data_IF_326979188121
#
_entry.id   IF_326979188121
#
_cell.length_a   1.000
_cell.length_b   1.000
_cell.length_c   1.000
_cell.angle_alpha   90.00
_cell.angle_beta   90.00
_cell.angle_gamma   90.00
#
_symmetry.space_group_name_H-M   'P 1'
#
loop_
_entity.id
_entity.type
_entity.pdbx_description
1 polymer ?
#
# COMPACT_ATOMS: atom_id res chain seq x y z
N UNK A 1 26.86 -30.99 28.58
CA UNK A 1 25.71 -31.47 28.41
C UNK A 1 24.21 -31.05 29.20
N UNK A 2 23.96 -29.79 29.30
CA UNK A 2 22.97 -29.04 30.07
C UNK A 2 21.25 -29.24 29.59
N UNK A 3 20.44 -29.53 30.77
CA UNK A 3 19.27 -30.32 30.35
C UNK A 3 18.32 -29.58 29.93
N UNK A 4 17.54 -30.20 29.20
CA UNK A 4 16.80 -29.68 28.28
C UNK A 4 15.52 -29.15 28.72
N UNK A 5 15.16 -30.11 29.74
CA UNK A 5 13.67 -30.58 30.59
C UNK A 5 13.99 -29.26 31.35
N UNK A 6 15.03 -28.66 31.87
CA UNK A 6 14.53 -27.25 33.18
C UNK A 6 14.67 -26.15 32.39
N UNK A 7 14.56 -25.83 30.85
CA UNK A 7 13.86 -25.14 30.22
C UNK A 7 12.80 -25.26 29.68
N UNK A 8 12.36 -26.21 29.27
CA UNK A 8 10.60 -26.98 29.43
C UNK A 8 9.76 -26.10 30.89
N UNK A 9 10.44 -26.53 31.91
CA UNK A 9 9.54 -26.66 33.02
C UNK A 9 9.00 -24.81 33.45
N UNK A 10 10.32 -24.17 33.33
CA UNK A 10 10.98 -23.02 32.91
C UNK A 10 9.65 -22.31 32.15
N UNK A 11 9.16 -23.06 30.98
CA UNK A 11 8.58 -22.17 29.86
C UNK A 11 7.42 -22.31 30.24
N UNK A 12 6.96 -23.49 30.90
CA UNK A 12 5.42 -24.00 31.51
C UNK A 12 4.92 -23.02 32.50
N UNK A 13 5.68 -22.63 33.75
CA UNK A 13 5.80 -22.02 34.93
C UNK A 13 5.75 -20.88 34.40
N UNK A 14 5.86 -19.84 33.42
CA UNK A 14 5.63 -18.84 32.77
C UNK A 14 4.53 -19.11 31.53
N UNK A 15 3.85 -19.51 31.45
CA UNK A 15 2.73 -19.96 31.02
C UNK A 15 1.26 -20.25 31.57
N UNK A 16 1.89 -20.31 32.68
CA UNK A 16 0.85 -20.66 33.49
C UNK A 16 0.40 -19.86 34.43
N UNK A 17 0.97 -18.25 34.37
CA UNK A 17 1.01 -17.32 35.56
C UNK A 17 0.07 -16.09 34.66
N UNK A 18 -1.32 -16.43 34.79
CA UNK A 18 -2.43 -15.78 35.28
C UNK A 18 -2.56 -14.14 34.77
N UNK A 19 -2.55 -14.23 33.73
CA UNK A 19 -2.56 -12.86 32.67
C UNK A 19 -3.42 -13.14 31.52
N UNK A 20 -4.16 -14.22 30.92
CA UNK A 20 -4.76 -13.99 29.86
C UNK A 20 -6.04 -15.16 29.63
N UNK A 21 -7.08 -15.13 30.75
CA UNK A 21 -8.13 -15.88 30.64
C UNK A 21 -9.26 -14.48 31.07
N UNK A 22 -9.45 -13.28 30.78
CA UNK A 22 -10.94 -13.03 31.12
C UNK A 22 -11.40 -12.32 29.62
N UNK A 23 -11.25 -12.85 28.35
CA UNK A 23 -11.78 -12.12 27.48
C UNK A 23 -12.12 -13.35 26.66
N UNK A 24 -12.45 -14.93 26.86
CA UNK A 24 -13.43 -15.44 25.76
C UNK A 24 -14.72 -16.48 26.83
N UNK A 25 -14.96 -15.42 27.61
CA UNK A 25 -16.63 -16.11 28.22
C UNK A 25 -18.21 -15.50 28.31
N UNK A 26 -17.90 -14.43 27.15
CA UNK A 26 -19.35 -13.52 27.03
C UNK A 26 -19.89 -13.25 25.97
N UNK A 27 -18.66 -13.39 24.72
CA UNK A 27 -19.10 -13.40 23.25
C UNK A 27 -19.75 -14.43 22.56
N UNK A 28 -20.05 -15.60 23.16
CA UNK A 28 -20.78 -16.45 22.57
C UNK A 28 -22.01 -16.33 21.70
N UNK A 29 -23.09 -15.94 22.57
CA UNK A 29 -24.46 -15.42 22.48
C UNK A 29 -24.78 -14.92 21.51
N UNK A 30 -23.97 -13.84 21.57
CA UNK A 30 -23.89 -12.24 20.52
C UNK A 30 -23.67 -12.61 19.37
N UNK A 31 -22.76 -13.26 18.99
CA UNK A 31 -22.20 -13.30 17.35
C UNK A 31 -23.10 -14.90 16.94
N UNK A 32 -23.34 -15.25 17.98
CA UNK A 32 -23.57 -16.84 17.43
C UNK A 32 -25.72 -16.19 16.45
N UNK A 33 -25.94 -15.41 17.49
CA UNK A 33 -27.55 -14.86 17.06
C UNK A 33 -27.35 -13.91 15.78
N UNK A 34 -26.01 -13.13 15.89
CA UNK A 34 -25.72 -12.48 14.63
C UNK A 34 -25.33 -13.24 13.36
N UNK A 35 -24.68 -13.88 13.19
CA UNK A 35 -24.34 -15.14 12.57
C UNK A 35 -25.33 -15.73 11.63
N UNK A 36 -26.57 -16.61 12.38
CA UNK A 36 -27.62 -16.85 12.26
C UNK A 36 -28.26 -16.04 11.39
N UNK A 37 -28.51 -14.78 12.06
CA UNK A 37 -29.27 -13.52 11.06
C UNK A 37 -28.77 -13.01 9.72
N UNK A 38 -27.82 -12.99 9.97
CA UNK A 38 -26.72 -12.86 8.58
C UNK A 38 -27.15 -14.18 7.81
N UNK A 39 -26.71 -15.36 8.10
CA UNK A 39 -27.09 -16.22 7.22
C UNK A 39 -28.41 -16.43 7.06
N UNK A 40 -29.58 -16.49 7.62
CA UNK A 40 -30.64 -16.05 6.92
C UNK A 40 -31.17 -15.23 6.38
N UNK A 41 -30.60 -13.65 6.05
CA UNK A 41 -30.75 -12.86 5.32
C UNK A 41 -30.19 -13.01 4.10
N UNK A 42 -28.57 -13.68 4.11
CA UNK A 42 -28.09 -14.09 2.85
C UNK A 42 -28.55 -15.10 2.31
N UNK A 43 -29.61 -15.94 2.58
CA UNK A 43 -29.89 -17.17 2.13
C UNK A 43 -31.46 -16.88 1.66
N UNK A 44 -31.89 -15.72 1.94
CA UNK A 44 -33.10 -15.01 1.13
C UNK A 44 -32.69 -13.62 -0.12
N UNK A 45 -31.52 -13.48 0.26
CA UNK A 45 -31.21 -12.58 -0.92
C UNK A 45 -30.94 -13.42 -1.97
N UNK A 46 -30.15 -14.48 -1.78
CA UNK A 46 -29.43 -15.49 -2.74
C UNK A 46 -30.75 -15.96 -3.49
N UNK A 47 -31.92 -16.03 -3.06
CA UNK A 47 -33.30 -17.10 -3.39
C UNK A 47 -33.84 -16.17 -4.48
N UNK A 48 -34.09 -15.12 -3.76
CA UNK A 48 -34.51 -13.90 -4.70
C UNK A 48 -34.07 -13.81 -5.63
N UNK A 49 -32.39 -13.60 -5.59
CA UNK A 49 -31.83 -13.19 -6.89
C UNK A 49 -32.12 -14.75 -7.99
N UNK A 50 -31.94 -15.45 -7.67
CA UNK A 50 -32.19 -16.98 -7.97
C UNK A 50 -33.43 -17.97 -7.83
N UNK A 51 -34.47 -17.46 -8.39
CA UNK A 51 -35.79 -17.73 -8.35
C UNK A 51 -36.09 -19.51 -8.79
N UNK A 52 -35.32 -19.55 -9.75
CA UNK A 52 -35.65 -20.57 -10.82
C UNK A 52 -34.95 -21.96 -10.27
N UNK A 53 -34.66 -22.15 -9.21
CA UNK A 53 -34.20 -23.53 -8.78
C UNK A 53 -35.26 -24.17 -8.42
N UNK A 54 -36.07 -25.10 -9.28
CA UNK A 54 -37.28 -25.80 -9.43
C UNK A 54 -36.37 -26.87 -10.43
N UNK A 55 -36.18 -27.85 -9.92
CA UNK A 55 -35.50 -28.83 -10.78
C UNK A 55 -35.82 -28.98 -12.05
N UNK A 56 -35.00 -28.87 -13.25
CA UNK A 56 -35.10 -29.54 -14.16
C UNK A 56 -34.15 -30.77 -14.61
N UNK A 57 -34.56 -31.96 -14.46
CA UNK A 57 -33.80 -33.11 -15.18
C UNK A 57 -33.87 -32.88 -16.36
N UNK A 58 -32.51 -32.76 -17.33
CA UNK A 58 -32.59 -32.58 -18.59
C UNK A 58 -32.75 -31.39 -19.10
N UNK A 59 -31.16 -30.80 -19.40
CA UNK A 59 -30.74 -29.64 -20.43
C UNK A 59 -30.52 -28.35 -19.79
N UNK A 60 -30.55 -27.99 -18.34
CA UNK A 60 -30.25 -26.75 -17.51
C UNK A 60 -28.73 -26.92 -17.43
N UNK A 61 -28.02 -28.19 -16.94
CA UNK A 61 -26.48 -28.06 -16.85
C UNK A 61 -25.55 -27.17 -17.51
N UNK A 62 -25.71 -26.36 -18.37
CA UNK A 62 -24.81 -25.38 -19.32
C UNK A 62 -24.88 -24.36 -19.38
N UNK A 63 -26.31 -24.18 -18.79
CA UNK A 63 -26.59 -22.67 -18.53
C UNK A 63 -26.42 -22.32 -17.38
N UNK A 64 -26.32 -23.13 -16.50
CA UNK A 64 -26.39 -23.24 -14.49
C UNK A 64 -25.18 -22.90 -14.72
N UNK A 65 -24.04 -23.73 -15.44
CA UNK A 65 -22.77 -23.18 -15.04
C UNK A 65 -22.02 -22.29 -16.00
N UNK A 66 -22.68 -21.86 -16.93
CA UNK A 66 -22.84 -20.26 -17.52
C UNK A 66 -22.78 -19.24 -16.34
N UNK A 67 -23.98 -19.39 -15.62
CA UNK A 67 -24.28 -18.20 -14.80
C UNK A 67 -23.53 -18.27 -13.56
N UNK A 68 -23.25 -19.88 -13.02
CA UNK A 68 -22.64 -19.73 -11.63
C UNK A 68 -21.12 -18.56 -12.21
N UNK A 69 -20.45 -19.68 -13.20
CA UNK A 69 -19.09 -18.85 -13.70
C UNK A 69 -18.95 -17.51 -13.58
N UNK A 70 -20.31 -16.75 -14.26
CA UNK A 70 -20.54 -15.26 -14.65
C UNK A 70 -20.83 -14.60 -12.92
N UNK A 71 -21.45 -15.43 -12.41
CA UNK A 71 -21.64 -14.72 -10.76
C UNK A 71 -20.38 -15.22 -9.92
N UNK A 72 -19.82 -16.04 -10.23
CA UNK A 72 -18.11 -16.28 -9.58
C UNK A 72 -17.46 -15.39 -10.21
N UNK A 73 -17.21 -14.72 -11.11
CA UNK A 73 -16.33 -13.70 -11.92
C UNK A 73 -16.93 -12.29 -11.48
N UNK A 74 -18.06 -12.06 -11.40
CA UNK A 74 -19.07 -10.69 -10.53
C UNK A 74 -18.41 -11.00 -9.66
N UNK A 75 -18.31 -12.01 -8.31
CA UNK A 75 -18.39 -11.31 -7.19
C UNK A 75 -16.49 -11.28 -7.03
N UNK A 76 -16.04 -12.01 -7.69
CA UNK A 76 -14.00 -11.81 -7.81
C UNK A 76 -14.23 -10.34 -8.61
N UNK A 77 -14.89 -9.73 -9.00
CA UNK A 77 -14.64 -8.39 -9.55
C UNK A 77 -15.23 -7.74 -8.62
N UNK A 78 -16.36 -8.00 -8.14
CA UNK A 78 -16.31 -6.95 -6.12
C UNK A 78 -15.64 -7.01 -5.79
N UNK A 79 -15.03 -8.37 -4.81
CA UNK A 79 -14.37 -8.36 -4.18
C UNK A 79 -12.92 -7.92 -4.32
N UNK A 80 -12.47 -7.58 -5.66
CA UNK A 80 -11.15 -7.09 -5.88
C UNK A 80 -11.50 -5.29 -6.21
N UNK A 81 -12.97 -5.09 -6.29
CA UNK A 81 -12.87 -3.33 -5.88
C UNK A 81 -13.28 -2.90 -4.55
N UNK A 82 -13.54 -4.10 -3.86
CA UNK A 82 -13.75 -3.91 -2.26
C UNK A 82 -13.02 -3.97 -1.65
N UNK A 83 -11.55 -4.38 -2.01
CA UNK A 83 -10.64 -4.81 -1.59
C UNK A 83 -9.84 -3.74 -1.93
N UNK A 84 -10.07 -2.82 -2.89
CA UNK A 84 -9.20 -1.76 -2.98
C UNK A 84 -10.04 -0.77 -2.39
N UNK A 85 -10.94 -0.52 -2.28
CA UNK A 85 -11.90 0.41 -1.18
C UNK A 85 -11.70 0.18 0.49
N UNK A 86 -11.30 -1.13 0.56
CA UNK A 86 -11.00 -1.61 2.03
C UNK A 86 -9.82 -1.56 2.49
N UNK A 87 -8.80 -1.76 2.03
CA UNK A 87 -7.50 -1.47 2.11
C UNK A 87 -7.14 -0.41 2.09
N UNK A 88 -7.65 0.54 1.04
CA UNK A 88 -7.29 1.68 0.88
C UNK A 88 -7.47 2.86 2.72
N UNK A 89 -8.52 2.26 3.11
CA UNK A 89 -9.40 3.00 4.57
C UNK A 89 -8.27 2.00 5.67
N UNK A 90 -7.83 0.67 5.66
CA UNK A 90 -7.68 0.21 7.12
C UNK A 90 -5.89 0.35 7.17
N UNK A 91 -5.15 0.21 6.40
CA UNK A 91 -3.82 0.62 6.20
C UNK A 91 -3.01 2.14 6.77
N UNK A 92 -4.35 2.67 6.76
CA UNK A 92 -3.88 4.73 7.01
C UNK A 92 -3.46 4.63 8.38
N UNK A 93 -3.35 4.02 9.62
CA UNK A 93 -3.06 3.96 10.97
C UNK A 93 -1.56 3.82 11.16
N UNK A 94 -0.94 3.07 10.41
CA UNK A 94 0.55 2.80 11.38
C UNK A 94 1.56 3.52 11.07
N UNK A 95 1.84 3.93 9.29
CA UNK A 95 2.68 5.38 9.58
C UNK A 95 3.30 5.63 8.02
N UNK A 96 2.61 6.80 8.28
CA UNK A 96 2.55 7.31 6.60
C UNK A 96 3.97 8.68 6.41
N UNK A 97 4.71 7.91 5.48
CA UNK A 97 5.87 9.31 5.52
C UNK A 97 5.43 10.09 4.70
N UNK A 98 4.19 10.17 3.65
CA UNK A 98 3.75 11.25 3.89
C UNK A 98 2.96 12.31 4.81
N UNK A 99 2.46 11.57 6.05
CA UNK A 99 2.08 12.71 6.66
C UNK A 99 2.58 13.39 7.81
N UNK A 100 4.11 13.19 7.98
CA UNK A 100 5.02 14.29 8.69
C UNK A 100 5.08 15.33 7.88
N UNK A 101 4.21 15.71 6.47
CA UNK A 101 4.42 16.85 5.71
C UNK A 101 3.67 17.31 6.08
N UNK A 102 2.50 17.48 7.48
CA UNK A 102 1.58 18.35 8.24
C UNK A 102 2.45 19.65 9.17
N UNK A 103 4.28 19.62 9.79
CA UNK A 103 4.58 20.17 10.07
C UNK A 103 5.24 21.36 9.65
N UNK A 104 5.46 21.83 8.37
CA UNK A 104 5.63 22.90 7.13
C UNK A 104 5.68 22.23 5.54
N UNK A 105 5.27 23.28 5.04
CA UNK A 105 4.68 22.82 3.73
C UNK A 105 6.22 23.09 2.96
N UNK A 106 7.27 22.22 2.82
CA UNK A 106 8.31 22.47 2.14
C UNK A 106 8.68 22.47 0.71
N UNK A 107 9.46 23.10 0.29
CA UNK A 107 9.42 23.82 -1.00
C UNK A 107 10.49 22.55 -1.59
N UNK A 108 10.76 22.48 -2.61
CA UNK A 108 11.54 21.32 -3.74
C UNK A 108 13.21 21.93 -2.90
N UNK A 109 13.52 23.27 -3.17
CA UNK A 109 14.56 23.25 -3.05
C UNK A 109 14.93 23.24 -0.84
N UNK A 110 14.12 23.27 -0.27
CA UNK A 110 13.98 22.59 1.41
C UNK A 110 14.19 20.90 1.53
N UNK A 111 13.36 20.56 0.14
CA UNK A 111 14.12 18.87 0.28
C UNK A 111 14.95 18.68 -0.08
N UNK A 112 15.34 19.42 -1.36
CA UNK A 112 16.96 19.07 -1.69
C UNK A 112 17.87 19.02 -0.46
N UNK A 113 18.01 20.84 0.11
CA UNK A 113 19.06 20.75 1.29
C UNK A 113 18.77 19.58 1.98
N UNK A 114 17.88 18.93 2.64
CA UNK A 114 17.67 18.02 3.71
C UNK A 114 18.03 16.68 3.06
N UNK A 115 17.91 16.55 1.87
CA UNK A 115 18.62 15.16 1.39
C UNK A 115 20.32 15.40 1.25
N UNK A 116 20.78 16.37 1.48
CA UNK A 116 22.26 16.64 1.24
C UNK A 116 22.20 16.41 2.57
N UNK A 117 21.35 16.97 3.48
CA UNK A 117 22.34 16.50 4.99
C UNK A 117 22.17 15.50 5.20
N UNK A 118 21.27 14.97 4.85
CA UNK A 118 20.70 13.57 5.23
C UNK A 118 21.96 12.20 4.65
N UNK A 119 22.22 12.57 3.34
CA UNK A 119 23.56 12.09 2.62
C UNK A 119 25.06 11.90 3.52
N UNK A 120 24.99 13.30 4.21
CA UNK A 120 26.52 13.85 4.61
C UNK A 120 26.10 12.88 6.25
N UNK A 121 25.01 12.61 6.83
CA UNK A 121 24.86 11.62 7.65
C UNK A 121 25.14 10.37 7.68
N UNK A 122 25.25 10.07 6.35
CA UNK A 122 25.16 8.60 6.20
C UNK A 122 23.62 7.99 5.90
N UNK A 123 22.67 8.65 6.14
CA UNK A 123 20.67 8.40 6.21
C UNK A 123 20.31 8.31 4.58
N UNK A 124 20.82 7.69 3.92
CA UNK A 124 20.59 7.48 2.22
C UNK A 124 19.37 6.95 2.39
N UNK A 125 18.38 6.07 2.98
CA UNK A 125 17.23 6.35 2.84
C UNK A 125 16.48 7.40 3.05
N UNK A 126 17.07 8.15 4.27
CA UNK A 126 16.11 8.89 4.24
C UNK A 126 16.70 10.30 3.28
N UNK A 127 17.39 10.79 2.75
CA UNK A 127 18.40 11.13 1.48
C UNK A 127 17.02 10.61 0.61
N UNK A 128 17.56 9.37 -0.11
CA UNK A 128 15.83 8.97 -1.11
C UNK A 128 14.87 9.93 -0.70
N UNK A 129 14.67 9.62 0.51
CA UNK A 129 13.16 10.12 0.21
C UNK A 129 13.10 11.48 0.63
N UNK A 130 13.82 12.32 0.93
CA UNK A 130 13.70 13.65 0.26
C UNK A 130 14.43 14.00 -0.93
N UNK A 131 14.65 13.32 -1.68
CA UNK A 131 14.77 13.60 -2.99
C UNK A 131 14.02 13.40 -3.77
N UNK A 132 12.71 12.59 -3.59
CA UNK A 132 12.31 12.20 -3.94
C UNK A 132 11.26 13.22 -3.96
N UNK A 133 10.71 13.62 -3.12
CA UNK A 133 9.80 14.68 -3.06
C UNK A 133 10.18 16.03 -3.37
N UNK A 134 11.38 16.02 -3.34
CA UNK A 134 11.93 17.55 -4.45
C UNK A 134 11.58 17.34 -5.45
N UNK A 135 11.89 16.25 -6.31
CA UNK A 135 11.69 15.81 -7.61
C UNK A 135 10.37 16.09 -7.72
N UNK A 136 9.68 15.35 -7.35
CA UNK A 136 7.75 15.46 -7.32
C UNK A 136 7.25 16.82 -7.42
N UNK A 137 7.79 17.74 -6.18
CA UNK A 137 7.40 19.24 -6.15
C UNK A 137 8.48 20.11 -7.37
N UNK A 138 9.37 19.90 -8.14
CA UNK A 138 9.98 20.43 -9.14
C UNK A 138 8.89 20.02 -9.93
N UNK A 139 8.96 19.03 -11.02
CA UNK A 139 8.01 18.16 -11.35
C UNK A 139 6.42 19.19 -11.80
N UNK A 140 6.24 19.19 -10.55
CA UNK A 140 4.58 19.79 -10.11
C UNK A 140 4.85 21.61 -10.44
N UNK A 141 5.96 22.25 -9.88
CA UNK A 141 5.86 23.34 -10.47
C UNK A 141 6.20 23.66 -12.14
N UNK A 142 7.20 22.57 -12.68
CA UNK A 142 6.76 22.66 -14.07
C UNK A 142 5.47 22.49 -14.63
N UNK A 143 4.27 21.91 -14.44
CA UNK A 143 3.02 21.63 -14.36
C UNK A 143 2.73 20.20 -15.12
N UNK A 144 3.95 19.44 -15.04
CA UNK A 144 4.51 17.74 -15.64
C UNK A 144 3.27 17.27 -15.03
N UNK A 145 3.42 17.23 -13.42
CA UNK A 145 2.26 16.37 -13.15
C UNK A 145 1.53 17.75 -11.72
N UNK A 146 0.63 17.30 -11.16
CA UNK A 146 0.00 17.42 -10.11
C UNK A 146 0.17 16.82 -8.79
N UNK A 147 1.11 17.39 -7.89
CA UNK A 147 1.70 16.14 -6.51
C UNK A 147 0.81 16.69 -5.56
N UNK A 148 -0.08 15.53 -5.21
CA UNK A 148 -1.10 16.04 -3.97
C UNK A 148 -0.70 14.55 -3.24
N UNK A 149 -0.76 14.79 -1.25
CA UNK A 149 -0.85 13.90 -0.31
C UNK A 149 -1.75 12.45 -0.59
N UNK A 150 -2.60 12.23 -1.16
CA UNK A 150 -3.27 11.28 -1.46
C UNK A 150 -3.38 10.09 -2.82
N UNK A 151 -2.45 11.10 -3.51
CA UNK A 151 -1.96 10.04 -5.28
C UNK A 151 -0.60 9.40 -4.76
N UNK A 152 -0.67 8.23 -5.26
CA UNK A 152 0.63 6.60 -5.82
C UNK A 152 1.58 7.15 -6.95
N UNK A 153 2.29 6.68 -6.71
CA UNK A 153 3.47 6.73 -7.81
C UNK A 153 2.90 6.84 -9.09
N UNK A 154 1.98 5.66 -9.06
CA UNK A 154 1.28 4.93 -10.42
C UNK A 154 0.40 6.48 -11.07
N UNK A 155 -0.19 7.17 -10.16
CA UNK A 155 -1.01 8.27 -10.64
C UNK A 155 0.00 9.33 -11.13
N UNK A 156 1.51 9.35 -10.86
CA UNK A 156 2.04 10.13 -11.13
C UNK A 156 2.94 9.75 -12.44
N UNK A 157 3.54 8.19 -12.37
CA UNK A 157 3.62 7.82 -13.86
C UNK A 157 3.03 7.89 -14.93
N UNK A 158 1.21 7.82 -14.79
CA UNK A 158 0.33 8.00 -15.59
C UNK A 158 0.20 9.38 -16.19
N UNK A 159 0.66 10.77 -15.34
CA UNK A 159 0.07 12.08 -15.48
C UNK A 159 1.90 12.12 -16.71
N UNK A 160 2.86 11.92 -16.00
CA UNK A 160 4.34 11.98 -17.20
C UNK A 160 4.29 11.55 -18.36
N UNK A 161 3.80 10.64 -18.64
CA UNK A 161 3.23 9.46 -19.19
C UNK A 161 2.26 10.48 -20.52
N UNK A 162 1.79 11.22 -20.23
CA UNK A 162 1.05 12.23 -21.69
C UNK A 162 1.47 13.16 -22.02
N UNK A 163 2.74 13.75 -20.88
CA UNK A 163 3.94 14.68 -21.23
C UNK A 163 5.20 14.36 -22.01
N UNK A 164 5.57 13.21 -21.95
CA UNK A 164 6.36 12.42 -22.57
C UNK A 164 6.76 10.88 -21.58
N UNK A 165 7.04 9.83 -22.45
CA UNK A 165 6.90 8.52 -22.38
C UNK A 165 7.97 8.21 -21.57
N UNK A 166 9.16 8.97 -22.08
CA UNK A 166 10.77 8.22 -21.61
C UNK A 166 11.20 8.74 -20.63
N UNK A 167 10.34 9.88 -20.02
CA UNK A 167 10.66 10.70 -18.62
C UNK A 167 9.72 10.00 -17.61
N UNK A 168 8.49 9.47 -17.50
CA UNK A 168 7.63 8.89 -17.22
C UNK A 168 8.90 7.57 -16.57
N UNK A 169 9.09 6.48 -17.84
CA UNK A 169 9.79 5.36 -17.17
C UNK A 169 11.11 5.53 -16.22
N UNK A 170 12.03 6.85 -17.08
CA UNK A 170 12.87 7.13 -15.75
C UNK A 170 12.39 7.77 -14.01
N UNK A 171 11.08 8.59 -14.24
CA UNK A 171 10.49 8.81 -13.12
C UNK A 171 10.37 7.30 -12.14
N UNK A 172 9.23 6.25 -12.96
CA UNK A 172 9.03 5.04 -12.40
C UNK A 172 10.25 4.60 -11.61
N UNK A 173 11.39 4.35 -12.58
CA UNK A 173 12.50 3.70 -12.21
C UNK A 173 13.16 4.14 -10.67
N UNK A 174 12.82 5.81 -10.69
CA UNK A 174 13.29 6.77 -9.21
C UNK A 174 11.93 6.01 -7.86
N UNK A 175 10.89 6.29 -8.09
CA UNK A 175 9.96 5.60 -7.34
C UNK A 175 9.68 4.45 -7.31
N UNK A 176 10.38 3.10 -7.37
CA UNK A 176 10.58 1.96 -7.26
C UNK A 176 11.81 2.28 -5.90
N UNK A 177 12.76 2.98 -6.30
CA UNK A 177 13.76 3.06 -5.01
C UNK A 177 13.24 3.76 -4.55
N UNK A 178 12.73 4.61 -4.48
CA UNK A 178 11.71 5.46 -3.50
C UNK A 178 10.61 4.54 -2.38
N UNK A 179 10.19 3.69 -3.24
CA UNK A 179 8.93 2.72 -2.14
C UNK A 179 9.97 1.80 -1.30
N UNK A 180 11.09 1.17 -1.90
CA UNK A 180 12.13 0.51 -1.02
C UNK A 180 12.60 1.08 -0.28
N UNK A 181 12.75 2.62 -0.10
CA UNK A 181 13.60 3.66 0.87
C UNK A 181 12.55 3.87 1.66
N UNK A 182 11.04 3.95 1.80
CA UNK A 182 9.93 4.73 2.45
C UNK A 182 9.15 3.01 2.92
N UNK A 183 9.45 1.86 2.69
CA UNK A 183 8.40 1.25 3.14
C UNK A 183 9.04 -0.47 3.06
N UNK A 184 10.52 -0.22 2.32
CA UNK A 184 11.22 -1.52 2.60
C UNK A 184 11.61 -1.79 3.94
N UNK A 185 11.67 -2.78 4.42
CA UNK A 185 12.68 -3.40 5.34
C UNK A 185 14.26 -3.39 5.26
N UNK A 186 14.68 -2.92 4.28
CA UNK A 186 15.85 -2.89 4.04
C UNK A 186 16.47 -1.63 3.99
N UNK A 187 17.97 -1.09 4.65
CA UNK A 187 18.35 0.21 4.39
C UNK A 187 19.00 0.31 3.02
N UNK A 188 18.91 1.79 2.53
CA UNK A 188 19.41 2.16 1.26
C UNK A 188 20.76 1.84 1.31
N UNK A 189 22.33 1.33 0.59
CA UNK A 189 23.65 1.51 0.76
C UNK A 189 23.93 3.00 0.13
N UNK A 190 25.39 3.52 0.03
CA UNK A 190 25.91 4.39 -0.89
C UNK A 190 25.74 4.20 -2.20
N UNK A 191 25.92 2.48 -2.06
CA UNK A 191 26.34 2.35 -3.77
C UNK A 191 25.08 2.54 -4.87
N UNK A 192 23.79 2.24 -3.99
CA UNK A 192 22.78 2.83 -4.72
C UNK A 192 21.79 3.79 -4.56
N UNK A 193 22.37 4.68 -3.63
CA UNK A 193 22.08 6.08 -3.88
C UNK A 193 23.04 6.82 -4.46
N UNK A 194 23.87 7.00 -4.61
CA UNK A 194 25.18 7.64 -5.70
C UNK A 194 24.21 7.65 -7.46
N UNK A 195 24.04 6.15 -7.91
CA UNK A 195 23.53 6.46 -9.16
C UNK A 195 21.79 6.78 -9.18
N UNK A 196 21.30 6.28 -8.15
CA UNK A 196 20.11 7.70 -7.92
C UNK A 196 20.24 9.03 -7.63
N UNK A 197 21.14 9.16 -6.78
CA UNK A 197 21.16 10.83 -7.17
C UNK A 197 21.19 11.46 -8.07
N UNK A 198 22.38 10.86 -9.21
CA UNK A 198 22.66 11.09 -10.10
C UNK A 198 21.73 10.92 -11.12
N UNK A 199 20.96 10.48 -11.60
CA UNK A 199 19.56 9.99 -11.92
C UNK A 199 18.42 11.23 -11.93
N UNK A 200 18.35 11.17 -10.64
CA UNK A 200 17.36 12.34 -10.56
C UNK A 200 18.07 13.91 -10.49
N UNK A 201 19.71 14.18 -10.04
CA UNK A 201 20.08 15.75 -9.87
C UNK A 201 19.54 16.03 -11.74
N UNK A 202 20.07 14.88 -12.53
CA UNK A 202 19.61 15.27 -14.26
C UNK A 202 18.83 16.15 -14.55
N UNK A 203 17.64 15.78 -14.09
CA UNK A 203 16.40 16.78 -14.23
C UNK A 203 16.22 18.17 -13.30
N UNK A 204 17.35 18.23 -12.18
CA UNK A 204 17.08 19.12 -11.23
C UNK A 204 18.06 20.42 -11.84
N UNK A 205 18.96 19.62 -12.63
CA UNK A 205 19.95 20.80 -13.16
C UNK A 205 20.00 21.17 -14.36
N UNK A 206 18.98 20.60 -15.45
CA UNK A 206 19.12 20.62 -17.10
C UNK A 206 18.38 21.75 -16.91
N UNK A 207 17.35 22.03 -16.07
CA UNK A 207 16.11 23.50 -16.40
C UNK A 207 16.37 24.59 -15.46
N UNK A 208 17.89 24.70 -15.21
CA UNK A 208 18.37 25.66 -14.86
C UNK A 208 18.77 27.09 -15.50
N UNK A 209 19.18 26.01 -16.77
CA UNK A 209 20.09 26.87 -17.93
C UNK A 209 18.37 27.70 -18.97
N UNK A 210 16.74 27.38 -18.77
CA UNK A 210 15.93 27.85 -19.12
C UNK A 210 15.24 29.71 -18.49
N UNK A 211 16.02 29.46 -17.27
CA UNK A 211 15.94 30.86 -16.34
C UNK A 211 16.86 32.07 -16.82
N UNK A 212 17.92 31.59 -17.92
CA UNK A 212 18.81 32.69 -17.75
C UNK A 212 19.16 32.47 -19.32
N UNK A 213 18.15 32.52 -19.94
CA UNK A 213 18.38 32.29 -21.32
C UNK A 213 17.54 33.61 -22.26
#
# INVERSE_FOLDING_TARGET
MLNEKNARDELQDILDDREYTQYQSENQGFLQNLWESIKETFMDWLNNLFPSYQASQGGGTMITLVLVIAGLAALLIVLFLVSRKVYNNRKMAGQKPLQNLAQKDWSYSEHLSESERQEDAENYSLAVRHLFLALLLFFHEKEWLVARKWKTNWEYYEELKKVNKDWAEQFYSLALKFDEAAYGEREITRGEYIPYKETAMKWLQDNQQEKEA
#
